data_IF_146438252523
#
_entry.id   IF_146438252523
#
_cell.length_a   1.000
_cell.length_b   1.000
_cell.length_c   1.000
_cell.angle_alpha   90.00
_cell.angle_beta   90.00
_cell.angle_gamma   90.00
#
_symmetry.space_group_name_H-M   'P 1'
#
loop_
_entity.id
_entity.type
_entity.pdbx_description
1 polymer ?
#
# COMPACT_ATOMS: atom_id res chain seq x y z
N UNK A 1 8.38 -7.57 -3.45
CA UNK A 1 7.47 -8.64 -2.44
C UNK A 1 6.06 -7.68 -3.15
N UNK A 2 5.06 -8.80 -2.94
CA UNK A 2 3.69 -8.20 -3.42
C UNK A 2 2.80 -8.15 -2.36
N UNK A 3 2.39 -7.67 -1.67
CA UNK A 3 1.16 -7.12 -0.82
C UNK A 3 -0.24 -7.26 -1.29
N UNK A 4 -1.12 -8.48 -1.43
CA UNK A 4 -2.18 -9.27 -2.10
C UNK A 4 -3.48 -8.23 -1.42
N UNK A 5 -3.79 -8.29 0.21
CA UNK A 5 -4.68 -7.49 1.09
C UNK A 5 -4.25 -7.21 2.16
N UNK A 6 -4.78 -6.16 2.53
CA UNK A 6 -4.91 -5.60 4.56
C UNK A 6 -6.02 -4.83 4.16
N UNK A 7 -6.39 -5.11 5.56
CA UNK A 7 -7.77 -4.72 6.15
C UNK A 7 -7.43 -4.47 7.61
N UNK A 8 -8.49 -3.13 7.96
CA UNK A 8 -8.36 -2.79 8.91
C UNK A 8 -10.16 -2.71 9.37
N UNK A 9 -10.32 -2.92 10.67
CA UNK A 9 -11.54 -2.99 10.74
C UNK A 9 -12.01 -1.25 10.57
N UNK A 10 -12.92 -0.84 10.78
CA UNK A 10 -13.74 0.35 10.25
C UNK A 10 -13.50 1.47 11.45
N UNK A 11 -13.61 0.43 13.00
CA UNK A 11 -13.73 1.45 14.20
C UNK A 11 -12.42 1.33 14.51
N UNK A 12 -11.12 1.26 13.89
CA UNK A 12 -9.95 1.30 14.00
C UNK A 12 -9.27 2.40 13.02
N UNK A 13 -10.29 2.49 11.90
CA UNK A 13 -9.32 4.10 11.16
C UNK A 13 -9.20 4.92 11.71
N UNK A 14 -8.37 6.06 10.76
CA UNK A 14 -8.25 6.93 11.12
C UNK A 14 -7.26 7.16 12.29
N UNK A 15 -7.37 6.24 13.16
CA UNK A 15 -5.70 5.87 14.22
C UNK A 15 -4.35 6.29 13.76
N UNK A 16 -4.30 5.44 12.77
CA UNK A 16 -2.72 5.15 12.48
C UNK A 16 -2.18 4.26 12.08
N UNK A 17 -3.24 3.15 11.93
CA UNK A 17 -2.87 1.73 12.25
C UNK A 17 -2.66 1.23 10.37
N UNK A 18 -3.19 1.89 9.50
CA UNK A 18 -2.64 1.43 8.34
C UNK A 18 -1.41 2.15 8.06
N UNK A 19 -1.01 3.11 8.50
CA UNK A 19 0.40 3.26 8.00
C UNK A 19 1.36 2.49 8.81
N UNK A 20 1.29 2.47 9.78
CA UNK A 20 2.07 1.42 11.36
C UNK A 20 1.63 -0.03 10.83
N UNK A 21 0.76 -0.04 10.06
CA UNK A 21 0.90 -2.06 9.44
C UNK A 21 1.51 -2.15 8.10
N UNK A 22 1.73 -0.50 7.17
CA UNK A 22 2.23 -0.83 6.16
C UNK A 22 3.82 -0.62 6.43
N UNK A 23 4.34 0.34 7.15
CA UNK A 23 5.85 0.00 7.76
C UNK A 23 6.43 -1.29 8.58
N UNK A 24 5.37 -1.84 8.92
CA UNK A 24 5.66 -3.32 9.45
C UNK A 24 6.02 -3.90 8.51
N UNK A 25 5.17 -4.00 7.14
CA UNK A 25 5.45 -4.96 5.96
C UNK A 25 6.67 -4.46 4.92
N UNK A 26 6.70 -3.75 4.96
CA UNK A 26 8.12 -2.88 4.79
C UNK A 26 9.40 -3.15 5.12
N UNK A 27 9.04 -3.43 6.61
CA UNK A 27 10.32 -4.00 7.43
C UNK A 27 11.04 -5.79 7.49
N UNK A 28 9.60 -6.61 7.19
CA UNK A 28 9.72 -7.87 7.77
C UNK A 28 10.60 -8.78 6.90
N UNK A 29 11.04 -8.18 6.03
CA UNK A 29 12.00 -8.32 5.15
C UNK A 29 13.05 -7.75 4.79
N UNK A 30 14.05 -7.80 5.81
CA UNK A 30 15.32 -7.08 5.07
C UNK A 30 15.51 -7.77 3.39
N UNK A 31 16.41 -7.46 2.87
CA UNK A 31 16.61 -8.04 1.37
C UNK A 31 15.76 -7.33 0.68
N UNK A 32 14.42 -7.49 0.87
CA UNK A 32 13.20 -6.73 -0.17
C UNK A 32 13.45 -5.53 -0.39
N UNK A 33 13.40 -4.79 -1.85
CA UNK A 33 13.69 -3.81 -2.08
C UNK A 33 12.82 -3.04 -2.43
N UNK A 34 11.86 -3.21 -3.18
CA UNK A 34 10.51 -3.20 -3.64
C UNK A 34 9.30 -3.83 -3.02
N UNK A 35 8.25 -2.83 -3.05
CA UNK A 35 6.70 -3.32 -2.52
C UNK A 35 5.99 -3.26 -3.75
N UNK A 36 4.96 -3.58 -4.31
CA UNK A 36 4.22 -3.73 -4.95
C UNK A 36 2.63 -4.52 -4.23
N UNK A 37 1.56 -3.19 -4.55
CA UNK A 37 0.22 -3.76 -4.77
C UNK A 37 -0.67 -3.08 -5.39
N UNK A 38 -1.95 -3.47 -5.51
CA UNK A 38 -2.83 -2.81 -5.98
C UNK A 38 -4.44 -2.20 -5.67
N UNK A 39 -5.40 -1.63 -6.27
CA UNK A 39 -6.48 -1.26 -5.61
C UNK A 39 -7.17 -1.24 -6.56
N UNK A 40 -8.53 -0.84 -6.52
CA UNK A 40 -9.26 -0.85 -7.73
C UNK A 40 -9.76 0.73 -7.66
N UNK A 41 -10.06 1.20 -8.96
CA UNK A 41 -10.19 2.58 -8.87
C UNK A 41 -11.03 3.09 -8.45
N UNK A 42 -12.09 2.54 -8.18
CA UNK A 42 -13.64 2.73 -6.90
C UNK A 42 -13.01 3.19 -5.67
N UNK A 43 -11.94 2.75 -5.13
CA UNK A 43 -11.29 2.57 -3.64
C UNK A 43 -10.95 4.04 -3.03
N UNK A 44 -11.53 5.26 -3.40
CA UNK A 44 -10.55 6.46 -3.80
C UNK A 44 -9.75 6.52 -2.54
N UNK A 45 -9.90 5.94 -1.01
CA UNK A 45 -9.60 5.84 0.30
C UNK A 45 -8.41 5.40 -0.05
N UNK A 46 -7.87 4.42 -0.03
CA UNK A 46 -7.19 3.21 -0.75
C UNK A 46 -6.33 4.25 -1.47
N UNK A 47 -6.45 4.33 -2.41
CA UNK A 47 -5.76 4.91 -3.64
C UNK A 47 -5.11 6.03 -2.70
N UNK A 48 -5.85 6.97 -1.82
CA UNK A 48 -5.24 8.34 -1.52
C UNK A 48 -4.44 7.54 -0.47
N UNK A 49 -4.52 6.62 0.60
CA UNK A 49 -3.65 5.89 1.35
C UNK A 49 -2.50 5.73 0.91
N UNK A 50 -2.24 5.00 -0.09
CA UNK A 50 -0.95 4.69 -0.89
C UNK A 50 -0.33 5.64 -1.41
N UNK A 51 -0.90 6.63 -1.85
CA UNK A 51 -0.03 7.99 -2.18
C UNK A 51 0.40 8.62 -1.12
N UNK A 52 -0.13 8.62 -0.35
CA UNK A 52 0.01 9.54 1.06
C UNK A 52 1.54 8.63 1.64
N UNK A 53 1.47 7.50 1.58
CA UNK A 53 2.69 6.44 2.07
C UNK A 53 4.16 6.45 1.35
N UNK A 54 3.87 6.99 0.54
CA UNK A 54 4.80 6.94 -1.10
C UNK A 54 5.08 6.14 -1.66
N UNK A 55 3.75 5.36 -1.94
CA UNK A 55 3.68 4.86 -3.22
C UNK A 55 3.17 5.01 -4.30
N UNK A 56 4.20 5.33 -5.59
CA UNK A 56 4.31 5.55 -6.74
C UNK A 56 3.26 4.61 -7.44
N UNK A 57 1.99 5.00 -8.75
CA UNK A 57 1.20 5.06 -9.51
C UNK A 57 2.59 4.40 -10.80
N UNK A 58 2.27 3.10 -10.80
CA UNK A 58 2.86 2.03 -11.97
C UNK A 58 2.05 2.29 -13.29
N UNK A 59 0.78 1.92 -13.51
CA UNK A 59 -0.09 1.59 -14.22
C UNK A 59 -1.31 1.60 -13.55
N UNK A 60 -2.54 1.80 -14.68
CA UNK A 60 -3.76 1.41 -14.55
C UNK A 60 -4.43 0.43 -15.76
N UNK A 61 -5.11 -0.50 -15.40
CA UNK A 61 -5.56 -1.79 -16.39
C UNK A 61 -6.68 -2.37 -15.12
N UNK A 62 -7.72 -2.70 -16.24
CA UNK A 62 -8.96 -3.61 -15.93
C UNK A 62 -9.93 -3.40 -14.90
N UNK A 63 -10.10 -1.68 -14.64
CA UNK A 63 -10.26 -1.11 -13.20
C UNK A 63 -9.54 -1.46 -12.10
N UNK A 64 -7.91 -1.80 -11.78
CA UNK A 64 -7.45 -1.62 -10.74
C UNK A 64 -6.17 -0.29 -11.27
N UNK A 65 -5.85 0.10 -9.92
CA UNK A 65 -4.14 0.80 -10.22
C UNK A 65 -3.10 0.31 -9.61
N UNK A 66 -2.08 -0.37 -10.26
CA UNK A 66 -1.16 -0.60 -9.73
C UNK A 66 0.04 0.26 -9.03
N UNK A 67 0.71 -0.37 -7.74
CA UNK A 67 1.65 1.29 -7.34
C UNK A 67 2.23 -0.09 -6.45
N UNK A 68 3.80 1.02 -6.61
CA UNK A 68 4.94 0.66 -6.22
C UNK A 68 5.63 1.04 -4.93
N UNK A 69 6.27 0.77 -4.19
CA UNK A 69 7.76 1.72 -3.47
C UNK A 69 8.57 1.05 -3.48
N UNK A 70 9.80 1.70 -3.76
CA UNK A 70 11.03 1.51 -3.75
C UNK A 70 11.59 1.59 -2.11
N UNK A 71 12.06 0.66 -1.28
CA UNK A 71 12.40 0.72 -0.01
C UNK A 71 14.16 1.31 0.31
N UNK A 72 14.72 2.89 0.03
CA UNK A 72 15.43 3.30 0.63
C UNK A 72 15.83 2.46 1.91
N UNK A 73 17.28 1.80 2.64
CA UNK A 73 17.86 1.37 3.01
C UNK A 73 19.48 2.39 3.41
#
# INVERSE_FOLDING_TARGET
MYVGRIFIDDKYHRKGYGKALMESVEEIYPTVKEVHLDTPVWNVRTNSFYRKSGYVMEKQEEGFIFYKKVLSR
#
